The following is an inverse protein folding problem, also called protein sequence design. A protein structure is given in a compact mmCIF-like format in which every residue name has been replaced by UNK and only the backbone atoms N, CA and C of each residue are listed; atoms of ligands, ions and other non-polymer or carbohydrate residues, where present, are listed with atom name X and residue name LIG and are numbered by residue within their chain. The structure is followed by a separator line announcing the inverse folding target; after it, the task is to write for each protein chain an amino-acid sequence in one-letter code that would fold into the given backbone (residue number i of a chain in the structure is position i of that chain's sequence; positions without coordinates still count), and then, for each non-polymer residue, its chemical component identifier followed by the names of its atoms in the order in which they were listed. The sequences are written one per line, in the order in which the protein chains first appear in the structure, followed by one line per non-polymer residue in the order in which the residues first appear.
data_IF_382900475497
#
_entry.id   IF_382900475497
#
_cell.length_a   1.000
_cell.length_b   1.000
_cell.length_c   1.000
_cell.angle_alpha   90.00
_cell.angle_beta   90.00
_cell.angle_gamma   90.00
#
_symmetry.space_group_name_H-M   'P 1'
#
loop_
_entity.id
_entity.type
_entity.pdbx_description
1 polymer ?
#
# COMPACT_ATOMS: atom_id res chain seq x y z
N UNK A 1 9.83 -14.48 10.23
CA UNK A 1 8.27 -14.87 9.31
C UNK A 1 9.01 -15.14 7.89
N UNK A 2 8.94 -16.47 7.23
CA UNK A 2 9.25 -16.83 6.34
C UNK A 2 8.19 -16.56 5.20
N UNK A 3 8.47 -14.97 4.33
CA UNK A 3 7.56 -14.61 3.48
C UNK A 3 7.87 -15.56 2.13
N UNK A 4 7.05 -16.01 1.95
CA UNK A 4 6.69 -16.77 0.48
C UNK A 4 6.21 -15.70 -0.70
N UNK A 5 4.99 -14.46 -0.10
CA UNK A 5 4.96 -14.08 -0.86
C UNK A 5 5.37 -12.63 -0.74
N UNK A 6 5.57 -11.56 -2.25
CA UNK A 6 5.71 -10.23 -2.26
C UNK A 6 4.46 -9.63 -1.68
N UNK A 7 5.15 -8.43 -1.06
CA UNK A 7 3.90 -7.91 -0.53
C UNK A 7 3.80 -5.65 -0.99
N UNK A 8 3.33 -5.45 -1.70
CA UNK A 8 2.73 -4.13 -1.49
C UNK A 8 2.35 -3.62 -0.53
N UNK A 9 2.85 -3.03 -0.04
CA UNK A 9 2.08 -1.46 1.15
C UNK A 9 1.70 -0.64 0.76
N UNK A 10 0.36 -0.47 0.68
CA UNK A 10 0.35 1.43 0.06
C UNK A 10 -0.92 2.40 1.59
N UNK A 11 -0.39 2.96 2.14
CA UNK A 11 -0.96 3.90 2.64
C UNK A 11 -2.41 4.63 1.69
N UNK A 12 -3.51 4.04 2.14
CA UNK A 12 -5.02 4.24 1.62
C UNK A 12 -5.30 6.08 2.23
N UNK A 13 -6.39 6.64 1.75
CA UNK A 13 -7.56 7.25 2.08
C UNK A 13 -8.62 7.70 1.25
N UNK A 14 -9.57 8.44 1.91
CA UNK A 14 -10.87 7.59 1.18
C UNK A 14 -11.23 9.60 0.53
N UNK A 15 -10.64 10.82 0.87
CA UNK A 15 -10.80 11.93 0.52
C UNK A 15 -9.41 12.54 -0.13
N UNK A 16 -8.55 11.67 -0.61
CA UNK A 16 -7.19 12.22 -1.51
C UNK A 16 -7.64 12.06 -3.16
N UNK A 17 -7.11 13.06 -3.55
CA UNK A 17 -6.84 13.04 -5.09
C UNK A 17 -6.57 12.19 -6.26
N UNK A 18 -5.98 11.26 -5.19
CA UNK A 18 -5.00 10.08 -5.65
C UNK A 18 -6.20 8.86 -5.21
N UNK A 19 -7.25 9.13 -4.37
CA UNK A 19 -8.02 7.80 -4.32
C UNK A 19 -8.32 6.59 -5.22
N UNK A 20 -8.93 7.31 -6.68
CA UNK A 20 -9.20 6.56 -7.38
C UNK A 20 -8.06 5.46 -7.95
N UNK A 21 -6.65 5.59 -7.76
CA UNK A 21 -5.27 4.48 -7.90
C UNK A 21 -6.54 3.34 -7.08
N UNK A 22 -7.24 3.20 -6.08
CA UNK A 22 -8.08 2.26 -5.68
C UNK A 22 -8.54 0.98 -6.76
N UNK A 23 -8.84 1.60 -7.93
CA UNK A 23 -9.02 0.72 -8.63
C UNK A 23 -7.74 -0.17 -9.67
N UNK A 24 -7.02 0.91 -10.02
CA UNK A 24 -5.59 -0.08 -10.17
C UNK A 24 -5.35 -0.96 -9.10
N UNK A 25 -5.18 -0.54 -7.88
CA UNK A 25 -4.25 -1.72 -6.90
C UNK A 25 -5.76 -2.97 -7.01
N UNK A 26 -6.60 -2.72 -7.05
CA UNK A 26 -7.55 -3.69 -7.00
C UNK A 26 -7.29 -4.75 -8.26
N UNK A 27 -6.85 -3.96 -9.24
CA UNK A 27 -6.82 -4.53 -11.11
C UNK A 27 -4.84 -5.39 -10.28
N UNK A 28 -3.96 -4.74 -9.57
CA UNK A 28 -2.80 -5.17 -9.35
C UNK A 28 -3.35 -6.46 -8.58
N UNK A 29 -4.20 -6.97 -7.74
CA UNK A 29 -4.86 -7.45 -6.71
C UNK A 29 -4.95 -8.92 -7.03
N UNK A 30 -6.26 -8.61 -8.33
CA UNK A 30 -6.54 -9.25 -9.51
C UNK A 30 -5.77 -10.35 -10.15
N UNK A 31 -4.99 -9.34 -10.92
CA UNK A 31 -3.67 -10.13 -11.68
C UNK A 31 -2.89 -10.96 -11.03
N UNK A 32 -2.32 -10.63 -9.71
CA UNK A 32 -1.04 -10.80 -9.24
C UNK A 32 -1.03 -11.92 -8.10
N UNK A 33 -2.45 -12.16 -7.01
CA UNK A 33 -2.84 -12.77 -6.40
C UNK A 33 -2.22 -14.03 -5.43
N UNK A 34 -2.51 -14.88 -7.14
CA UNK A 34 -2.65 -16.31 -7.20
C UNK A 34 -0.77 -16.25 -7.25
N UNK A 35 -0.23 -15.45 -8.06
CA UNK A 35 1.23 -15.38 -8.51
C UNK A 35 2.15 -14.69 -7.11
N UNK A 36 1.53 -14.68 -6.21
CA UNK A 36 2.46 -14.26 -4.86
C UNK A 36 2.74 -13.07 -4.74
N UNK A 37 1.59 -12.25 -4.72
CA UNK A 37 1.88 -10.73 -4.48
C UNK A 37 0.81 -10.73 -3.47
N UNK A 38 0.42 -9.84 -2.32
CA UNK A 38 -0.36 -9.32 -1.88
C UNK A 38 -0.17 -7.95 -1.58
N UNK A 39 -1.05 -7.39 -1.93
CA UNK A 39 -1.60 -5.85 -1.99
C UNK A 39 -2.22 -5.71 -0.49
N UNK A 40 -1.38 -5.07 0.27
CA UNK A 40 -2.03 -4.71 1.42
C UNK A 40 -2.22 -3.01 1.54
N UNK A 41 -4.01 -2.85 1.51
CA UNK A 41 -4.10 -1.35 2.09
C UNK A 41 -3.89 -0.95 3.58
N UNK A 42 -2.88 0.28 3.78
CA UNK A 42 -3.50 0.86 5.55
C UNK A 42 -4.30 2.42 5.51
N UNK A 43 -5.32 2.00 5.75
CA UNK A 43 -5.90 3.16 5.90
C UNK A 43 -5.08 4.69 6.66
N UNK A 44 -4.93 5.22 6.71
CA UNK A 44 -4.47 6.14 7.58
C UNK A 44 -4.81 7.33 7.63
N UNK A 45 -4.97 8.27 8.35
CA UNK A 45 -5.53 9.83 8.62
C UNK A 45 -4.05 10.97 8.85
N UNK A 46 -3.18 10.04 8.96
CA UNK A 46 -1.51 10.87 9.31
C UNK A 46 -1.75 12.19 8.32
N UNK A 47 -2.41 11.81 7.08
CA UNK A 47 -2.68 13.52 6.29
C UNK A 47 -4.22 14.11 6.40
N UNK A 48 -4.28 13.42 7.14
CA UNK A 48 -6.12 13.83 7.27
C UNK A 48 -7.01 14.19 6.17
N UNK A 49 -6.72 12.96 5.75
CA UNK A 49 -7.99 12.52 4.52
C UNK A 49 -8.56 11.38 4.42
N UNK A 50 -8.36 10.27 5.24
CA UNK A 50 -9.11 9.37 5.84
C UNK A 50 -10.53 9.69 6.86
N UNK A 51 -11.26 8.56 6.95
CA UNK A 51 -13.04 8.49 7.32
C UNK A 51 -11.66 7.89 8.75
N UNK A 52 -12.56 8.12 10.17
CA UNK A 52 -12.10 8.28 11.22
C UNK A 52 -12.73 6.56 11.80
N UNK A 53 -13.73 5.97 11.25
CA UNK A 53 -13.83 4.84 11.62
C UNK A 53 -13.92 3.35 10.37
N UNK A 54 -13.62 2.21 11.00
CA UNK A 54 -12.98 1.23 10.28
C UNK A 54 -13.97 1.22 9.48
N UNK A 55 -15.07 0.92 9.94
CA UNK A 55 -16.47 0.43 9.46
C UNK A 55 -16.77 1.14 7.91
N UNK A 56 -16.40 2.04 8.09
CA UNK A 56 -17.02 3.38 7.10
C UNK A 56 -15.62 3.37 6.22
N UNK A 57 -14.11 3.02 6.39
CA UNK A 57 -14.06 3.01 5.44
C UNK A 57 -13.81 1.69 4.22
N UNK A 58 -14.00 0.48 5.14
CA UNK A 58 -14.56 -0.80 4.58
C UNK A 58 -15.58 -0.40 3.85
N UNK A 59 -16.82 0.34 4.02
CA UNK A 59 -17.78 0.26 3.03
C UNK A 59 -17.64 1.20 1.96
N UNK A 60 -16.77 2.33 2.34
CA UNK A 60 -16.32 2.97 1.19
C UNK A 60 -15.78 2.58 0.06
N UNK A 61 -14.50 1.78 0.25
CA UNK A 61 -14.11 0.86 -0.53
C UNK A 61 -14.98 0.18 -1.21
N UNK A 62 -15.22 -1.00 -0.48
CA UNK A 62 -16.53 -1.93 -1.48
C UNK A 62 -17.41 -1.55 -2.18
N UNK A 63 -18.40 -0.12 -1.61
CA UNK A 63 -19.39 0.28 -2.50
C UNK A 63 -19.00 1.16 -3.73
N UNK A 64 -17.29 2.26 -3.47
CA UNK A 64 -17.48 2.72 -4.35
C UNK A 64 -16.45 2.13 -5.50
N UNK A 65 -15.50 1.12 -4.89
CA UNK A 65 -14.61 0.52 -5.77
C UNK A 65 -14.40 -0.68 -5.91
N UNK A 66 -15.36 -1.22 -5.62
CA UNK A 66 -15.33 -3.23 -5.35
C UNK A 66 -13.90 -3.78 -4.70
N UNK A 67 -13.55 -3.03 -3.97
CA UNK A 67 -12.19 -3.60 -3.29
C UNK A 67 -12.43 -5.28 -2.09
N UNK A 68 -11.83 -5.94 -3.02
CA UNK A 68 -11.18 -7.00 -1.95
C UNK A 68 -9.89 -7.69 -1.67
N UNK A 69 -8.90 -6.33 -1.93
CA UNK A 69 -7.66 -7.06 -1.39
C UNK A 69 -7.66 -6.76 0.02
N UNK A 70 -6.70 -7.49 0.95
CA UNK A 70 -6.69 -7.12 2.47
C UNK A 70 -6.81 -5.25 3.01
N UNK A 71 -7.19 -4.84 3.69
CA UNK A 71 -6.84 -4.10 4.50
C UNK A 71 -6.60 -3.69 5.89
N UNK A 72 -6.01 -3.33 6.51
CA UNK A 72 -5.45 -2.85 8.07
C UNK A 72 -6.62 -2.14 8.64
N UNK A 73 -6.89 -1.66 9.96
CA UNK A 73 -7.44 -1.07 10.86
C UNK A 73 -6.83 0.20 10.19
N UNK A 74 -7.19 1.40 10.40
CA UNK A 74 -6.68 2.76 10.43
C UNK A 74 -4.94 2.98 11.59
N UNK A 75 -4.46 3.27 10.87
CA UNK A 75 -3.01 2.70 11.57
C UNK A 75 -1.87 4.45 11.29
N UNK A 76 -1.51 4.66 11.97
CA UNK A 76 -0.59 6.07 11.91
C UNK A 76 0.84 5.60 11.14
N UNK A 77 1.00 6.10 9.63
CA UNK A 77 2.11 5.64 8.98
C UNK A 77 3.65 6.48 8.79
N UNK A 78 3.14 7.89 9.43
CA UNK A 78 4.31 8.66 9.41
C UNK A 78 4.80 9.34 11.20
N UNK A 79 6.31 9.91 11.57
CA UNK A 79 6.19 10.04 12.95
C UNK A 79 6.57 9.52 13.81
N UNK A 80 6.71 9.93 15.05
CA UNK A 80 6.89 9.19 16.12
C UNK A 80 5.83 8.15 16.34
N UNK A 81 4.38 8.01 16.46
CA UNK A 81 3.74 7.11 16.15
C UNK A 81 3.80 6.37 15.12
N UNK A 82 4.14 5.94 14.00
CA UNK A 82 3.87 5.42 12.73
C UNK A 82 4.15 3.83 12.91
N UNK A 83 3.38 2.84 12.79
CA UNK A 83 3.54 1.19 12.50
C UNK A 83 4.89 0.99 12.23
N UNK A 84 5.32 0.13 13.45
CA UNK A 84 6.44 -0.25 13.09
C UNK A 84 6.91 -0.85 11.65
N UNK A 85 6.20 -1.29 10.94
CA UNK A 85 6.88 -1.62 9.67
C UNK A 85 7.18 -0.47 8.91
N UNK A 86 6.70 0.67 8.96
CA UNK A 86 7.17 1.71 8.25
C UNK A 86 8.29 2.74 9.09
N UNK A 87 8.67 2.51 10.45
CA UNK A 87 9.81 2.28 10.69
C UNK A 87 11.17 2.05 10.57
N UNK A 88 10.25 0.62 10.12
CA UNK A 88 11.85 -0.62 9.88
C UNK A 88 11.85 -0.44 8.25
N UNK A 89 10.72 -0.18 7.27
CA UNK A 89 11.23 0.26 6.12
C UNK A 89 12.14 1.80 5.75
N UNK A 90 11.89 2.57 6.66
CA UNK A 90 12.71 3.57 6.76
C UNK A 90 14.32 3.06 6.82
N UNK A 91 14.46 2.22 8.76
CA UNK A 91 15.93 2.42 8.82
C UNK A 91 16.17 1.47 7.60
N UNK A 92 15.58 0.21 7.08
CA UNK A 92 16.13 -0.34 6.20
C UNK A 92 16.24 0.43 4.26
N UNK A 93 15.66 1.13 4.14
CA UNK A 93 15.49 1.28 3.06
C UNK A 93 15.88 3.16 2.64
N UNK A 94 15.65 3.77 3.99
CA UNK A 94 15.88 5.47 3.88
C UNK A 94 14.64 6.47 3.65
N UNK A 95 14.83 7.08 3.56
CA UNK A 95 13.73 8.33 3.23
C UNK A 95 12.59 8.27 2.17
N UNK A 96 12.89 7.15 1.61
CA UNK A 96 12.06 7.43 0.39
C UNK A 96 11.21 6.12 1.09
N UNK A 97 10.77 5.49 2.03
CA UNK A 97 10.79 4.33 2.28
C UNK A 97 9.53 5.50 3.14
N UNK A 98 9.19 6.45 3.90
CA UNK A 98 8.42 7.27 4.53
C UNK A 98 7.79 7.82 3.85
N UNK A 99 6.28 7.28 3.47
CA UNK A 99 5.04 7.99 2.78
C UNK A 99 5.04 9.76 3.50
N UNK A 100 5.22 10.13 1.79
CA UNK A 100 4.74 11.73 2.20
C UNK A 100 3.49 12.19 2.06
N UNK A 101 2.49 11.37 1.45
CA UNK A 101 1.32 11.50 1.15
C UNK A 101 0.54 10.17 0.98
N UNK A 102 -0.44 10.50 0.66
CA UNK A 102 -1.44 9.10 0.70
C UNK A 102 -1.15 8.14 -0.65
N UNK A 103 -1.42 7.36 -0.35
CA UNK A 103 -0.88 6.22 -1.65
C UNK A 103 0.33 5.90 -2.52
N UNK A 104 1.42 6.42 -0.89
CA UNK A 104 2.83 5.96 -1.13
C UNK A 104 2.82 4.54 -0.94
N UNK A 105 3.59 3.64 -1.91
CA UNK A 105 4.13 2.52 -1.78
C UNK A 105 5.53 1.93 -1.56
N UNK A 106 5.12 0.75 -0.94
CA UNK A 106 6.40 0.11 -0.33
C UNK A 106 6.19 -1.25 -1.28
N UNK A 107 7.47 -1.87 -1.72
CA UNK A 107 7.67 -3.45 -2.00
C UNK A 107 8.56 -3.85 -0.98
N UNK A 108 7.87 -5.19 -1.05
CA UNK A 108 8.68 -6.00 0.21
C UNK A 108 8.39 -6.95 -0.62
N UNK A 109 9.99 -7.75 -0.88
CA UNK A 109 10.14 -8.95 -1.52
C UNK A 109 10.04 -10.28 -0.58
N UNK A 110 10.24 -11.37 -0.95
CA UNK A 110 10.15 -12.56 -0.31
C UNK A 110 11.08 -12.63 0.57
N UNK A 111 12.36 -12.06 0.74
CA UNK A 111 13.30 -12.35 1.27
C UNK A 111 13.06 -11.05 2.65
N UNK A 112 11.68 -10.70 2.53
CA UNK A 112 11.40 -9.61 3.77
C UNK A 112 12.18 -8.51 4.28
N UNK A 113 12.81 -7.95 2.43
CA UNK A 113 13.33 -6.80 2.50
C UNK A 113 12.46 -6.05 1.62
N UNK A 114 13.27 -4.71 1.70
CA UNK A 114 11.75 -3.32 1.00
C UNK A 114 12.68 -3.55 -0.63
N UNK A 115 12.29 -4.35 -1.43
CA UNK A 115 12.39 -4.20 -2.71
C UNK A 115 13.01 -2.26 -3.50
N UNK A 116 11.46 -2.15 -3.51
CA UNK A 116 11.69 -0.41 -4.06
C UNK A 116 10.64 -0.03 -3.58
N UNK A 117 10.51 1.49 -3.84
CA UNK A 117 9.80 2.34 -3.23
C UNK A 117 8.99 2.88 -4.29
N UNK A 118 7.39 3.69 -4.25
CA UNK A 118 7.06 4.43 -5.10
C UNK A 118 6.22 5.55 -4.66
N UNK A 119 6.30 6.92 -5.31
CA UNK A 119 5.80 8.04 -4.86
C UNK A 119 4.30 7.85 -5.31
N UNK A 120 3.32 8.68 -4.36
CA UNK A 120 1.61 8.92 -4.72
C UNK A 120 1.55 8.98 -6.10
N UNK A 121 2.36 9.51 -6.80
CA UNK A 121 1.67 9.81 -7.89
C UNK A 121 2.00 8.70 -8.94
N UNK A 122 2.78 7.99 -8.60
CA UNK A 122 3.49 6.38 -9.21
C UNK A 122 1.73 5.71 -9.23
N UNK A 123 1.00 5.22 -10.81
CA UNK A 123 -0.08 4.55 -10.56
C UNK A 123 0.46 3.19 -10.42
N UNK A 124 -0.70 1.93 -9.57
CA UNK A 124 -0.11 1.25 -9.71
C UNK A 124 0.10 0.12 -10.22
N UNK A 125 -0.76 0.32 -11.93
CA UNK A 125 -0.53 -0.38 -12.92
C UNK A 125 0.57 0.05 -14.04
N UNK A 126 0.91 0.86 -13.17
CA UNK A 126 2.46 1.74 -14.38
C UNK A 126 3.68 0.66 -14.61
N UNK A 127 4.12 0.69 -16.09
CA UNK A 127 5.46 -0.14 -15.92
C UNK A 127 6.17 -0.25 -15.31
N UNK A 128 6.38 0.79 -14.48
CA UNK A 128 7.75 1.20 -13.72
C UNK A 128 7.04 0.00 -12.16
N UNK A 129 6.09 -0.60 -12.13
CA UNK A 129 5.77 -1.12 -10.82
C UNK A 129 5.42 -2.35 -11.79
N UNK A 130 4.88 -2.60 -12.63
CA UNK A 130 4.55 -3.93 -13.31
C UNK A 130 6.09 -4.66 -13.70
N UNK A 131 6.75 -4.15 -14.20
CA UNK A 131 8.04 -4.75 -14.89
C UNK A 131 8.79 -4.94 -13.45
N UNK A 132 8.81 -4.59 -12.11
CA UNK A 132 9.82 -4.69 -10.99
C UNK A 132 8.87 -6.24 -10.44
N UNK A 133 7.71 -6.43 -10.74
CA UNK A 133 6.50 -7.20 -10.39
C UNK A 133 7.04 -8.34 -11.10
N UNK A 134 7.15 -8.70 -12.62
CA UNK A 134 7.21 -9.38 -13.12
C UNK A 134 8.74 -10.07 -13.16
N UNK A 135 9.61 -9.08 -12.37
CA UNK A 135 11.26 -9.75 -12.84
C UNK A 135 10.92 -10.49 -11.05
N UNK A 136 10.43 -10.13 -10.12
CA UNK A 136 10.60 -10.69 -8.58
C UNK A 136 8.98 -12.14 -8.49
N UNK A 137 8.57 -11.93 -9.21
CA UNK A 137 7.15 -13.14 -9.08
C UNK A 137 7.47 -14.28 -9.52
#
# INVERSE_FOLDING_TARGET
MCIRDRILVVNTASYCGFTKQYDELQELWDLYKEKGLIVLGVPSNSFNQEKKINSEIKNFCEVNFNINFPLTTITEVKGENAHEIFKWAKENHGKSAVPKWNFHKILINKEGKVEDTYASFTKPMSKKIINRLENIL
#
